data_IF_257293609353
#
_entry.id   IF_257293609353
#
_cell.length_a   1.000
_cell.length_b   1.000
_cell.length_c   1.000
_cell.angle_alpha   90.00
_cell.angle_beta   90.00
_cell.angle_gamma   90.00
#
_symmetry.space_group_name_H-M   'P 1'
#
loop_
_entity.id
_entity.type
_entity.pdbx_description
1 polymer ?
#
# COMPACT_ATOMS: atom_id res chain seq x y z
N UNK A 1 8.81 -27.40 7.96
CA UNK A 1 8.76 -26.48 8.74
C UNK A 1 7.86 -25.02 8.07
N UNK A 2 6.39 -24.71 8.32
CA UNK A 2 5.92 -24.25 7.83
C UNK A 2 5.86 -23.07 6.49
N UNK A 3 5.55 -23.28 5.51
CA UNK A 3 5.61 -22.40 4.18
C UNK A 3 4.21 -21.15 4.58
N UNK A 4 4.76 -20.68 5.38
CA UNK A 4 3.39 -18.99 5.34
C UNK A 4 2.79 -18.66 3.92
N UNK A 5 2.26 -19.30 3.50
CA UNK A 5 1.76 -18.41 1.93
C UNK A 5 0.50 -17.64 2.73
N UNK A 6 0.84 -16.86 4.23
CA UNK A 6 0.03 -15.74 4.44
C UNK A 6 0.35 -14.48 3.77
N UNK A 7 0.06 -14.38 2.48
CA UNK A 7 0.63 -12.68 2.21
C UNK A 7 0.04 -12.63 0.84
N UNK A 8 -1.32 -13.45 0.33
CA UNK A 8 -1.76 -13.49 -1.27
C UNK A 8 -3.32 -13.66 -1.30
N UNK A 9 -4.02 -12.62 -1.72
CA UNK A 9 -5.25 -13.08 -1.58
C UNK A 9 -6.14 -12.22 -3.20
N UNK A 10 -6.60 -13.36 -3.60
CA UNK A 10 -7.16 -12.39 -4.74
C UNK A 10 -8.39 -11.51 -4.53
N UNK A 11 -8.38 -10.38 -5.26
CA UNK A 11 -9.00 -9.29 -5.22
C UNK A 11 -9.67 -9.20 -6.77
N UNK A 12 -10.46 -7.48 -6.37
CA UNK A 12 -10.75 -6.82 -7.63
C UNK A 12 -10.82 -5.13 -7.08
N UNK A 13 -10.06 -4.68 -8.04
CA UNK A 13 -10.08 -2.55 -7.95
C UNK A 13 -11.20 -2.28 -9.01
N UNK A 14 -11.47 -1.70 -8.42
CA UNK A 14 -12.04 -0.02 -9.30
C UNK A 14 -11.72 0.98 -9.21
N UNK A 15 -11.59 1.99 -10.01
CA UNK A 15 -10.98 3.26 -10.30
C UNK A 15 -10.99 3.46 -11.53
N UNK A 16 -11.68 5.12 -11.90
CA UNK A 16 -11.48 5.83 -12.80
C UNK A 16 -12.30 4.99 -13.92
N UNK A 17 -13.44 4.50 -13.68
CA UNK A 17 -14.44 3.29 -14.98
C UNK A 17 -13.43 2.19 -14.99
N UNK A 18 -12.83 1.92 -14.47
CA UNK A 18 -11.75 0.70 -14.74
C UNK A 18 -12.17 -0.01 -13.53
N UNK A 19 -12.53 -1.50 -14.20
CA UNK A 19 -12.60 -2.72 -13.21
C UNK A 19 -11.41 -3.76 -13.34
N UNK A 20 -10.65 -4.29 -12.52
CA UNK A 20 -9.69 -5.21 -12.82
C UNK A 20 -9.52 -6.23 -11.46
N UNK A 21 -9.60 -7.65 -11.85
CA UNK A 21 -9.40 -8.38 -10.74
C UNK A 21 -7.73 -7.98 -10.77
N UNK A 22 -7.08 -8.21 -9.54
CA UNK A 22 -5.96 -8.10 -8.87
C UNK A 22 -5.67 -9.03 -7.68
N UNK A 23 -4.56 -9.33 -7.11
CA UNK A 23 -3.69 -9.88 -6.25
C UNK A 23 -3.19 -9.05 -5.27
N UNK A 24 -3.87 -9.28 -3.64
CA UNK A 24 -3.31 -8.52 -2.84
C UNK A 24 -2.29 -8.84 -2.15
N UNK A 25 -0.68 -8.55 -2.12
CA UNK A 25 0.36 -8.92 -1.27
C UNK A 25 0.71 -8.35 -0.06
N UNK A 26 0.90 -8.61 1.03
CA UNK A 26 1.92 -7.85 2.23
C UNK A 26 3.38 -7.84 1.61
N UNK A 27 3.80 -6.47 1.28
CA UNK A 27 5.25 -6.43 1.08
C UNK A 27 5.79 -6.60 1.70
N UNK A 28 7.22 -6.41 1.13
CA UNK A 28 8.54 -6.31 2.43
C UNK A 28 8.85 -5.17 3.19
N UNK A 29 9.41 -5.33 4.48
CA UNK A 29 9.48 -4.22 5.05
C UNK A 29 10.12 -3.30 4.90
N UNK A 30 11.08 -3.43 3.75
CA UNK A 30 12.08 -2.15 3.09
C UNK A 30 11.41 -1.23 1.87
N UNK A 31 10.05 -1.19 1.29
CA UNK A 31 9.45 -0.50 0.67
C UNK A 31 8.44 0.65 1.47
N UNK A 32 8.88 0.73 2.51
CA UNK A 32 7.66 1.96 3.11
C UNK A 32 8.40 3.52 3.41
N UNK A 33 9.99 3.55 3.06
CA UNK A 33 10.72 4.85 2.57
C UNK A 33 10.58 4.86 1.94
N UNK A 34 10.48 4.50 0.50
CA UNK A 34 10.23 5.04 -0.84
C UNK A 34 8.73 5.11 -1.35
N UNK A 35 8.20 4.40 -0.48
CA UNK A 35 6.42 4.86 -0.58
C UNK A 35 6.03 6.68 0.43
N UNK A 36 6.51 6.19 1.31
CA UNK A 36 6.55 7.86 2.45
C UNK A 36 7.07 8.79 1.25
N UNK A 37 8.33 8.98 0.80
CA UNK A 37 8.82 9.95 0.12
C UNK A 37 7.58 9.78 -1.40
N UNK A 38 7.25 9.23 -1.71
CA UNK A 38 6.77 9.47 -2.91
C UNK A 38 5.35 9.67 -2.49
N UNK A 39 4.62 9.53 -1.30
CA UNK A 39 3.20 10.34 -0.90
C UNK A 39 3.72 11.54 -0.63
N UNK A 40 4.43 12.18 0.43
CA UNK A 40 5.25 13.63 0.70
C UNK A 40 5.54 14.52 -0.44
N UNK A 41 6.16 13.94 -1.64
CA UNK A 41 5.97 14.66 -2.61
C UNK A 41 4.53 15.42 -3.56
N UNK A 42 3.66 14.45 -2.99
CA UNK A 42 2.31 13.92 -3.74
C UNK A 42 1.57 15.32 -2.86
N UNK A 43 1.82 15.08 -1.81
CA UNK A 43 0.50 16.00 -0.86
C UNK A 43 0.90 16.60 0.47
N UNK A 44 2.49 16.92 0.60
CA UNK A 44 2.86 17.92 1.62
C UNK A 44 2.28 19.16 1.42
N UNK A 45 1.64 19.85 0.38
CA UNK A 45 0.94 20.65 0.44
C UNK A 45 0.12 20.34 0.96
N UNK A 46 -0.45 19.22 1.15
CA UNK A 46 -2.02 19.61 2.29
C UNK A 46 -1.91 19.29 4.57
N UNK A 47 -0.33 19.97 4.49
CA UNK A 47 0.14 19.82 5.38
C UNK A 47 0.64 18.47 6.08
N UNK A 48 1.40 18.71 7.32
CA UNK A 48 1.94 17.47 8.28
C UNK A 48 0.95 16.68 8.78
N UNK A 49 0.05 17.17 9.16
CA UNK A 49 -1.34 16.99 10.31
C UNK A 49 -2.11 15.75 9.52
N UNK A 50 -2.01 15.78 7.58
CA UNK A 50 -3.02 14.90 6.82
C UNK A 50 -1.46 13.90 6.37
N UNK A 51 -0.87 14.48 6.29
CA UNK A 51 0.35 13.17 5.43
C UNK A 51 0.50 12.21 6.47
N UNK A 52 0.74 12.56 8.09
CA UNK A 52 1.43 12.09 9.37
C UNK A 52 0.49 11.17 9.59
N UNK A 53 -1.02 10.94 9.07
CA UNK A 53 -1.72 9.92 9.48
C UNK A 53 -1.57 8.99 8.31
N UNK A 54 -1.08 9.04 7.04
CA UNK A 54 -0.79 8.15 5.87
C UNK A 54 0.64 7.29 5.72
N UNK A 55 1.57 8.27 6.32
CA UNK A 55 3.05 7.93 6.57
C UNK A 55 3.52 7.30 7.84
N UNK A 56 2.62 7.51 8.90
CA UNK A 56 2.57 7.10 10.13
C UNK A 56 3.26 5.44 10.31
N UNK A 57 3.64 4.87 11.61
CA UNK A 57 4.46 3.29 11.77
C UNK A 57 2.92 2.45 11.46
N UNK A 58 1.70 2.89 12.26
CA UNK A 58 0.70 2.22 12.48
C UNK A 58 0.04 2.03 10.81
N UNK A 59 0.32 2.95 9.96
CA UNK A 59 -0.20 3.20 8.38
C UNK A 59 0.85 2.02 7.75
N UNK A 60 1.98 1.80 7.92
CA UNK A 60 2.88 0.52 7.81
C UNK A 60 2.27 -1.00 7.69
N UNK A 61 1.91 -0.71 8.63
CA UNK A 61 1.15 -2.77 8.94
C UNK A 61 -0.13 -2.66 8.49
N UNK A 62 -0.49 -1.93 7.59
CA UNK A 62 -1.70 -1.66 6.62
C UNK A 62 -1.48 -1.50 5.34
N UNK A 63 -0.15 -1.75 5.01
CA UNK A 63 0.08 -1.26 3.41
C UNK A 63 0.02 -2.89 2.96
N UNK A 64 -0.23 -2.66 1.12
CA UNK A 64 -1.23 -3.75 0.53
C UNK A 64 0.18 -2.96 -1.11
N UNK A 65 0.59 -4.56 -0.88
CA UNK A 65 0.38 -4.00 -2.74
C UNK A 65 -0.23 -4.87 -3.75
N UNK A 66 -1.10 -4.03 -4.85
CA UNK A 66 -1.80 -4.61 -5.55
C UNK A 66 -1.12 -4.66 -6.82
N UNK A 67 -1.21 -6.08 -7.17
CA UNK A 67 -0.80 -6.56 -8.45
C UNK A 67 -1.58 -6.88 -9.48
N UNK A 68 -1.67 -7.11 -10.63
CA UNK A 68 -3.16 -7.06 -11.61
C UNK A 68 -2.60 -8.75 -12.03
N UNK A 69 -4.07 -9.09 -12.50
CA UNK A 69 -3.61 -11.10 -12.58
C UNK A 69 -3.48 -10.70 -14.03
#
# INVERSE_FOLDING_TARGET
MVSSRQGQRPGRIRASGVERDVRFEVPDGDVHAAIDAAYHAKYDRYGARIVGAVVGTKAASATLRVVPE
#
